data_IF_168619119474
#
_entry.id   IF_168619119474
#
_cell.length_a   1.000
_cell.length_b   1.000
_cell.length_c   1.000
_cell.angle_alpha   90.00
_cell.angle_beta   90.00
_cell.angle_gamma   90.00
#
_symmetry.space_group_name_H-M   'P 1'
#
loop_
_entity.id
_entity.type
_entity.pdbx_description
1 polymer ?
#
# COMPACT_ATOMS: atom_id res chain seq x y z
N UNK A 1 3.47 -48.32 11.15
CA UNK A 1 4.61 -47.47 10.48
C UNK A 1 4.08 -46.51 8.96
N UNK A 2 4.11 -45.89 8.90
CA UNK A 2 3.79 -45.39 7.63
C UNK A 2 2.78 -45.24 6.68
N UNK A 3 2.35 -44.27 5.91
CA UNK A 3 2.82 -42.72 5.63
C UNK A 3 0.65 -42.29 5.17
N UNK A 4 0.54 -41.53 6.23
CA UNK A 4 -0.66 -40.79 5.72
C UNK A 4 -0.13 -39.93 4.19
N UNK A 5 -1.31 -39.62 3.64
CA UNK A 5 -1.31 -39.03 1.92
C UNK A 5 -0.57 -37.54 2.40
N UNK A 6 0.32 -36.88 2.17
CA UNK A 6 0.46 -35.31 2.20
C UNK A 6 -1.04 -34.57 1.27
N UNK A 7 -1.57 -33.96 2.03
CA UNK A 7 -2.45 -32.65 1.58
C UNK A 7 -1.79 -31.30 1.10
N UNK A 8 -1.86 -30.88 0.04
CA UNK A 8 -0.92 -30.20 -0.74
C UNK A 8 -2.01 -29.18 -0.47
N UNK A 9 -1.68 -28.35 0.45
CA UNK A 9 -2.31 -26.40 0.26
C UNK A 9 -0.86 -26.11 0.46
N UNK A 10 -0.91 -25.57 -0.86
CA UNK A 10 -0.45 -24.18 -1.25
C UNK A 10 -0.92 -24.05 -2.31
N UNK A 11 -1.17 -22.38 -2.80
CA UNK A 11 -2.22 -21.50 -2.78
C UNK A 11 -0.33 -20.98 -3.04
N UNK A 12 -0.37 -21.61 -4.31
CA UNK A 12 0.96 -20.60 -4.81
C UNK A 12 0.83 -18.91 -5.41
N UNK A 13 1.42 -18.13 -4.91
CA UNK A 13 1.34 -16.97 -5.12
C UNK A 13 3.15 -17.09 -5.22
N UNK A 14 3.82 -17.06 -6.70
CA UNK A 14 5.20 -17.02 -6.84
C UNK A 14 5.32 -15.55 -7.12
N UNK A 15 6.05 -14.96 -6.82
CA UNK A 15 7.28 -14.16 -7.19
C UNK A 15 6.91 -13.18 -8.23
N UNK A 16 5.88 -12.00 -7.80
CA UNK A 16 5.61 -10.62 -8.51
C UNK A 16 7.39 -10.47 -9.03
N UNK A 17 8.41 -11.13 -9.60
CA UNK A 17 9.98 -10.35 -10.69
C UNK A 17 9.37 -9.81 -11.64
N UNK A 18 9.31 -8.49 -12.39
CA UNK A 18 9.44 -8.00 -13.13
C UNK A 18 8.41 -7.84 -14.33
N UNK A 19 7.31 -6.71 -13.68
CA UNK A 19 6.26 -6.36 -14.57
C UNK A 19 6.25 -4.33 -14.84
N UNK A 20 7.01 -4.25 -16.02
CA UNK A 20 6.98 -2.62 -16.37
C UNK A 20 5.51 -2.23 -16.33
N UNK A 21 5.42 -0.52 -16.33
CA UNK A 21 3.91 0.11 -16.10
C UNK A 21 3.09 0.53 -17.46
N UNK A 22 2.39 -0.55 -17.43
CA UNK A 22 1.25 -0.78 -18.53
C UNK A 22 0.62 -1.72 -17.98
N UNK A 23 -0.72 -0.61 -17.72
CA UNK A 23 -2.03 -0.81 -17.15
C UNK A 23 -3.16 -2.08 -18.07
N UNK A 24 -3.15 -3.56 -17.73
CA UNK A 24 -3.39 -4.20 -18.42
C UNK A 24 -4.94 -4.48 -18.80
N UNK A 25 -5.54 -3.94 -19.36
CA UNK A 25 -6.98 -4.00 -19.93
C UNK A 25 -7.24 -5.28 -19.98
N UNK A 26 -6.57 -6.21 -19.88
CA UNK A 26 -7.02 -7.58 -20.69
C UNK A 26 -6.53 -8.95 -19.37
N UNK A 27 -6.21 -8.24 -18.21
CA UNK A 27 -5.73 -9.38 -17.46
C UNK A 27 -6.93 -10.54 -16.80
N UNK A 28 -7.45 -11.43 -17.83
CA UNK A 28 -7.80 -12.65 -17.19
C UNK A 28 -7.55 -13.38 -16.11
N UNK A 29 -7.09 -12.69 -15.25
CA UNK A 29 -6.83 -12.91 -13.57
C UNK A 29 -8.14 -13.86 -13.12
N UNK A 30 -8.55 -14.85 -13.32
CA UNK A 30 -9.45 -15.74 -13.30
C UNK A 30 -11.06 -14.74 -13.22
N UNK A 31 -11.95 -15.45 -13.41
CA UNK A 31 -13.78 -14.69 -13.53
C UNK A 31 -13.85 -14.22 -11.90
N UNK A 32 -13.10 -14.28 -11.21
CA UNK A 32 -13.36 -13.85 -9.53
C UNK A 32 -11.85 -12.82 -9.10
N UNK A 33 -10.63 -13.21 -9.72
CA UNK A 33 -9.68 -12.18 -9.48
C UNK A 33 -10.49 -10.69 -9.09
N UNK A 34 -11.08 -10.08 -8.49
CA UNK A 34 -11.19 -8.53 -7.67
C UNK A 34 -10.11 -8.46 -7.12
N UNK A 35 -9.24 -7.53 -7.73
CA UNK A 35 -8.40 -6.36 -6.92
C UNK A 35 -9.46 -6.04 -5.42
N UNK A 36 -8.51 -6.81 -4.73
CA UNK A 36 -9.58 -6.23 -3.35
C UNK A 36 -9.71 -4.67 -3.60
N UNK A 37 -10.62 -3.81 -4.03
CA UNK A 37 -11.07 -2.91 -3.45
C UNK A 37 -11.42 -2.06 -2.23
N UNK A 38 -10.89 -3.07 -1.54
CA UNK A 38 -11.35 -2.25 -0.06
C UNK A 38 -9.49 -1.87 0.34
N UNK A 39 -9.33 -0.64 -0.01
CA UNK A 39 -8.30 0.35 0.67
C UNK A 39 -8.70 0.83 1.46
N UNK A 40 -7.99 1.05 2.66
CA UNK A 40 -8.05 2.16 3.97
C UNK A 40 -7.28 3.45 3.20
N UNK A 41 -7.62 4.36 3.80
CA UNK A 41 -6.95 5.73 3.72
C UNK A 41 -5.47 5.90 5.15
N UNK A 42 -4.90 5.70 4.88
CA UNK A 42 -3.80 5.57 6.16
C UNK A 42 -2.59 6.52 6.09
N UNK A 43 -2.93 8.16 5.12
CA UNK A 43 -1.98 9.49 5.60
C UNK A 43 -3.03 10.09 4.71
N UNK A 44 -3.59 11.12 5.41
CA UNK A 44 -4.06 12.53 4.85
C UNK A 44 -5.53 12.21 5.06
N UNK A 45 -6.39 12.60 4.28
CA UNK A 45 -8.24 12.20 4.34
C UNK A 45 -9.10 13.02 5.22
N UNK A 46 -8.16 14.14 5.90
CA UNK A 46 -9.20 14.79 6.83
C UNK A 46 -9.16 16.05 5.72
N UNK A 47 -9.36 16.31 4.89
CA UNK A 47 -9.11 17.85 3.78
C UNK A 47 -7.79 18.18 3.84
N UNK A 48 -7.88 19.47 3.05
CA UNK A 48 -6.50 19.95 2.16
C UNK A 48 -6.26 20.67 4.13
N UNK A 49 -5.05 20.98 4.61
CA UNK A 49 -4.39 21.74 5.72
C UNK A 49 -3.19 21.51 6.12
N UNK A 50 -2.75 22.01 6.93
CA UNK A 50 -1.45 21.84 7.33
C UNK A 50 -0.84 21.09 9.20
N UNK A 51 -2.47 21.00 9.25
CA UNK A 51 -2.61 19.73 10.99
C UNK A 51 -2.01 18.31 10.79
N UNK A 52 -1.49 17.70 11.69
CA UNK A 52 -0.50 16.69 11.57
C UNK A 52 -1.02 15.41 10.90
N UNK A 53 -2.59 15.48 10.98
CA UNK A 53 -3.70 14.78 10.10
C UNK A 53 -4.19 14.89 8.87
N UNK A 54 -3.28 15.69 8.10
CA UNK A 54 -4.07 16.46 6.95
C UNK A 54 -2.42 17.05 5.69
N UNK A 55 -2.86 17.02 4.97
CA UNK A 55 -1.77 17.55 3.42
C UNK A 55 -2.02 18.57 3.02
N UNK A 56 -1.34 19.31 2.14
CA UNK A 56 -1.17 20.41 1.58
C UNK A 56 -0.39 20.24 0.33
N UNK A 57 -0.71 20.01 -0.67
CA UNK A 57 -0.18 19.40 -2.35
C UNK A 57 1.40 18.60 -2.38
N UNK A 58 0.82 17.48 -1.43
CA UNK A 58 1.97 16.61 -1.79
C UNK A 58 1.96 16.21 -2.73
N UNK A 59 3.74 15.91 -2.90
CA UNK A 59 4.25 15.79 -4.25
C UNK A 59 4.72 14.34 -4.43
N UNK A 60 5.55 13.71 -3.38
CA UNK A 60 6.06 12.65 -3.22
C UNK A 60 5.81 11.65 -1.98
N UNK A 61 5.92 10.45 -2.15
CA UNK A 61 5.74 9.34 -1.47
C UNK A 61 6.72 8.31 -1.07
N UNK A 62 7.15 8.14 -0.08
CA UNK A 62 8.13 6.50 0.00
C UNK A 62 7.60 6.14 1.16
N UNK A 63 8.03 4.78 0.94
CA UNK A 63 7.75 4.12 1.88
C UNK A 63 9.15 2.49 2.46
N UNK A 64 9.18 2.40 3.50
CA UNK A 64 10.15 1.94 4.53
C UNK A 64 10.13 0.11 4.05
N UNK A 65 11.04 -0.54 5.27
CA UNK A 65 10.68 -1.35 5.33
C UNK A 65 9.47 -1.95 6.42
N UNK A 66 9.51 -0.88 7.19
CA UNK A 66 8.77 -0.97 8.58
C UNK A 66 7.27 -0.48 7.99
N UNK A 67 7.29 -0.42 6.99
CA UNK A 67 5.90 0.21 6.15
C UNK A 67 5.79 1.71 6.83
N UNK A 68 6.13 2.58 7.06
CA UNK A 68 6.02 3.45 7.38
C UNK A 68 6.27 4.68 6.15
N UNK A 69 5.04 5.30 5.86
CA UNK A 69 4.84 6.35 5.14
C UNK A 69 5.78 7.55 4.99
N UNK A 70 6.65 8.02 4.11
CA UNK A 70 6.71 9.38 4.43
C UNK A 70 6.30 10.33 3.23
N UNK A 71 5.62 11.45 3.15
CA UNK A 71 5.52 11.89 2.54
C UNK A 71 5.72 13.56 2.20
N UNK A 72 6.17 14.38 1.17
CA UNK A 72 6.48 14.72 1.01
C UNK A 72 5.25 16.55 0.75
N UNK A 73 5.11 16.72 1.86
CA UNK A 73 3.90 17.89 2.24
C UNK A 73 4.28 18.97 1.02
N UNK A 74 4.30 19.10 0.41
CA UNK A 74 4.73 20.31 -0.51
C UNK A 74 4.31 22.07 0.37
N UNK A 75 3.12 21.97 0.21
CA UNK A 75 2.81 23.42 0.63
C UNK A 75 3.01 23.65 1.88
N UNK A 76 2.99 23.06 2.89
CA UNK A 76 3.04 23.02 4.22
C UNK A 76 5.10 22.84 5.19
N UNK A 77 6.07 22.79 3.90
CA UNK A 77 7.02 22.89 3.41
C UNK A 77 7.92 21.45 5.05
N UNK A 78 7.16 20.64 4.55
CA UNK A 78 7.77 19.19 5.46
C UNK A 78 7.43 17.98 4.91
N UNK A 79 8.52 17.34 5.44
CA UNK A 79 8.19 16.08 5.63
C UNK A 79 7.29 15.28 6.44
N UNK A 80 6.66 14.30 6.50
CA UNK A 80 5.23 13.90 7.52
C UNK A 80 5.53 12.10 7.46
N UNK A 81 5.86 11.51 8.26
CA UNK A 81 6.16 10.08 8.42
C UNK A 81 4.33 9.76 9.12
N UNK A 82 4.13 8.56 8.58
CA UNK A 82 2.97 7.71 9.32
C UNK A 82 3.94 6.36 9.64
N UNK A 83 3.76 6.25 10.43
CA UNK A 83 4.24 4.80 11.16
C UNK A 83 2.50 3.57 10.45
N UNK A 84 3.22 2.44 10.41
CA UNK A 84 2.07 1.45 10.38
C UNK A 84 0.54 1.65 11.00
N UNK A 85 -0.60 1.55 10.85
CA UNK A 85 -1.43 1.75 11.23
C UNK A 85 -1.89 3.29 11.89
N UNK A 86 -0.94 4.35 11.55
CA UNK A 86 -0.97 5.26 12.27
C UNK A 86 -1.78 6.59 11.86
N UNK A 87 -2.94 7.10 13.20
CA UNK A 87 -4.04 7.75 12.12
C UNK A 87 -3.62 9.14 12.40
N UNK A 88 -2.62 9.69 12.03
CA UNK A 88 -2.17 11.22 12.26
C UNK A 88 -0.15 10.85 11.81
N UNK A 89 0.51 11.73 11.25
CA UNK A 89 1.44 12.08 10.76
C UNK A 89 2.33 12.76 12.38
N UNK A 90 3.44 12.22 12.02
CA UNK A 90 4.72 13.19 12.96
C UNK A 90 5.77 14.11 11.96
N UNK A 91 6.66 14.87 12.05
CA UNK A 91 7.28 15.81 11.27
C UNK A 91 8.74 15.29 12.12
#
# INVERSE_FOLDING_TARGET
>A
MGLKSPRVESNGFENFGDYPLRSPSNINIHPNARWQQNGITVAGGNQQGNRINQLSNPWGLYVDNDQTIYVADTKNHRIIEWKWNATSGQV
#
